data_IF_001558051064
#
_entry.id   IF_001558051064
#
_cell.length_a   1.000
_cell.length_b   1.000
_cell.length_c   1.000
_cell.angle_alpha   90.00
_cell.angle_beta   90.00
_cell.angle_gamma   90.00
#
_symmetry.space_group_name_H-M   'P 1'
#
loop_
_entity.id
_entity.type
_entity.pdbx_description
1 polymer ?
#
# COMPACT_ATOMS: atom_id res chain seq x y z
N UNK A 1 19.32 -2.13 11.77
CA UNK A 1 18.29 -1.95 11.12
C UNK A 1 17.91 -0.77 11.86
N UNK A 2 17.29 0.14 11.35
CA UNK A 2 16.81 1.29 12.26
C UNK A 2 15.18 0.73 12.97
N UNK A 3 15.37 1.54 14.21
CA UNK A 3 13.70 0.50 15.19
C UNK A 3 12.46 1.43 14.22
N UNK A 4 11.42 0.42 14.39
CA UNK A 4 10.59 0.81 13.79
C UNK A 4 9.96 1.73 14.11
N UNK A 5 9.19 2.83 13.22
CA UNK A 5 8.53 4.08 13.59
C UNK A 5 7.56 4.35 12.46
N UNK A 6 7.13 5.46 12.63
CA UNK A 6 5.71 5.97 11.37
C UNK A 6 6.91 6.70 10.43
N UNK A 7 6.43 6.51 8.92
CA UNK A 7 7.20 6.77 8.16
C UNK A 7 6.20 7.50 7.05
N UNK A 8 6.53 9.06 6.99
CA UNK A 8 5.69 9.49 5.88
C UNK A 8 5.93 9.08 4.50
N UNK A 9 4.34 8.78 3.90
CA UNK A 9 4.60 7.85 2.75
C UNK A 9 3.87 8.52 1.65
N UNK A 10 3.11 9.90 1.98
CA UNK A 10 2.44 10.74 0.96
C UNK A 10 2.18 12.10 1.98
N UNK A 11 2.93 13.40 1.21
CA UNK A 11 3.30 14.63 2.12
C UNK A 11 2.47 15.62 0.87
N UNK A 12 1.77 16.89 1.77
CA UNK A 12 0.94 17.85 1.15
C UNK A 12 2.31 18.98 1.44
N UNK A 13 2.43 19.38 -0.25
CA UNK A 13 3.49 20.49 -0.05
C UNK A 13 2.89 21.94 -0.27
N UNK A 14 2.86 22.75 1.22
CA UNK A 14 1.82 23.92 1.76
C UNK A 14 1.97 24.87 0.47
N UNK A 15 3.08 25.27 -0.36
CA UNK A 15 2.98 25.98 -0.93
C UNK A 15 2.20 25.87 -2.72
N UNK A 16 2.18 24.59 -3.00
CA UNK A 16 1.35 24.37 -3.91
C UNK A 16 0.46 23.83 -3.98
N UNK A 17 -0.04 22.97 -2.19
CA UNK A 17 -1.47 22.05 -2.19
C UNK A 17 -1.17 21.11 -3.62
N UNK A 18 0.25 20.73 -3.58
CA UNK A 18 -0.02 19.79 -4.51
C UNK A 18 0.55 18.35 -3.46
N UNK A 19 -0.23 17.14 -4.25
CA UNK A 19 0.86 15.75 -3.05
C UNK A 19 1.48 15.20 -3.71
N UNK A 20 2.82 14.61 -2.90
CA UNK A 20 3.97 13.69 -3.53
C UNK A 20 3.97 12.38 -2.66
N UNK A 21 4.02 11.34 -3.20
CA UNK A 21 4.10 9.85 -2.96
C UNK A 21 5.80 9.87 -2.77
N UNK A 22 6.08 9.33 -1.62
CA UNK A 22 7.13 8.51 -1.19
C UNK A 22 7.49 7.32 -1.36
N UNK A 23 7.75 6.98 -2.53
CA UNK A 23 7.54 6.09 -3.68
C UNK A 23 8.69 4.63 -3.51
N UNK A 24 9.61 5.39 -2.79
CA UNK A 24 11.01 4.50 -2.11
C UNK A 24 10.41 3.77 -1.15
N UNK A 25 10.72 4.95 0.54
CA UNK A 25 9.95 4.48 1.53
C UNK A 25 8.59 3.51 1.18
N UNK A 26 7.66 3.77 0.51
CA UNK A 26 6.58 3.04 0.66
C UNK A 26 6.98 1.27 -0.26
N UNK A 27 8.23 1.47 -1.55
CA UNK A 27 8.23 0.38 -1.77
C UNK A 27 9.32 -0.47 -0.92
N UNK A 28 10.19 0.22 -0.40
CA UNK A 28 10.75 -0.74 1.12
C UNK A 28 10.21 -1.07 1.94
N UNK A 29 9.02 -0.45 2.22
CA UNK A 29 7.49 -1.42 3.17
C UNK A 29 6.93 -2.71 2.75
N UNK A 30 6.72 -2.03 1.28
CA UNK A 30 5.58 -3.02 0.62
C UNK A 30 6.51 -4.21 0.01
N UNK A 31 7.66 -3.95 -0.71
CA UNK A 31 8.29 -5.00 -1.33
C UNK A 31 9.21 -5.80 -0.39
N UNK A 32 9.16 -5.76 0.78
CA UNK A 32 10.33 -6.73 1.17
C UNK A 32 10.19 -8.00 1.52
N UNK A 33 10.56 -8.83 1.32
CA UNK A 33 10.89 -9.97 0.56
C UNK A 33 9.37 -11.17 1.49
N UNK A 34 9.80 -11.06 2.84
CA UNK A 34 8.65 -11.53 3.66
C UNK A 34 7.62 -11.17 3.11
N UNK A 35 6.69 -10.15 2.79
CA UNK A 35 5.48 -9.60 2.80
C UNK A 35 4.97 -9.05 0.96
N UNK A 36 5.67 -8.94 0.51
CA UNK A 36 5.27 -8.26 -0.83
C UNK A 36 4.59 -9.10 -1.75
N UNK A 37 4.50 -10.47 -1.49
CA UNK A 37 3.49 -11.64 -2.42
C UNK A 37 2.18 -12.16 -1.05
N UNK A 38 2.04 -11.28 -0.05
CA UNK A 38 1.01 -11.22 1.09
C UNK A 38 0.07 -10.61 0.65
N UNK A 39 -1.29 -11.27 1.11
CA UNK A 39 -2.60 -10.14 0.77
C UNK A 39 -2.07 -9.08 1.75
N UNK A 40 -2.60 -7.74 1.68
CA UNK A 40 -1.77 -7.06 3.07
C UNK A 40 -4.03 -6.48 3.23
N UNK A 41 -3.61 -6.41 4.56
CA UNK A 41 -5.31 -5.58 5.17
C UNK A 41 -4.81 -4.48 5.90
N UNK A 42 -5.07 -2.93 5.32
CA UNK A 42 -4.74 -2.01 5.97
C UNK A 42 -6.37 -1.23 6.32
N UNK A 43 -5.69 -1.12 7.91
CA UNK A 43 -6.54 -0.21 9.02
C UNK A 43 -6.26 1.30 8.79
N UNK A 44 -6.93 2.19 8.32
CA UNK A 44 -6.72 3.20 7.99
C UNK A 44 -7.82 4.38 9.22
N UNK A 45 -6.64 4.68 9.78
CA UNK A 45 -7.58 6.19 10.88
C UNK A 45 -7.54 7.63 10.22
N UNK A 46 -8.74 7.98 10.33
CA UNK A 46 -8.98 9.31 9.68
C UNK A 46 -9.83 10.33 10.43
N UNK A 47 -10.02 11.86 11.09
CA UNK A 47 -10.80 12.33 11.61
C UNK A 47 -10.48 13.51 11.89
N UNK A 48 -11.03 14.65 12.72
CA UNK A 48 -10.71 15.60 13.37
C UNK A 48 -8.97 16.00 13.63
N UNK A 49 -8.21 16.86 13.68
CA UNK A 49 -7.32 17.07 14.06
C UNK A 49 -7.42 16.95 15.93
N UNK A 50 -6.15 16.48 16.29
CA UNK A 50 -6.21 16.37 17.74
C UNK A 50 -7.40 15.55 18.80
N UNK A 51 -7.64 14.96 17.86
CA UNK A 51 -8.76 13.51 18.09
C UNK A 51 -8.10 12.34 18.60
N UNK A 52 -6.91 12.42 18.80
CA UNK A 52 -6.47 10.93 19.29
C UNK A 52 -6.24 9.38 18.47
N UNK A 53 -6.03 10.02 17.43
CA UNK A 53 -6.09 9.32 16.11
C UNK A 53 -4.98 8.29 16.49
N UNK A 54 -3.42 8.70 17.14
CA UNK A 54 -2.65 7.93 17.21
C UNK A 54 -2.66 7.64 18.44
N UNK A 55 -3.31 8.27 19.38
CA UNK A 55 -3.49 7.46 20.81
C UNK A 55 -4.07 5.74 20.59
N UNK A 56 -4.87 5.73 18.97
CA UNK A 56 -5.91 4.49 19.13
C UNK A 56 -4.51 3.73 18.29
N UNK A 57 -4.06 4.53 17.60
CA UNK A 57 -3.11 3.43 16.55
C UNK A 57 -1.93 2.77 17.41
N UNK A 58 -1.33 3.52 18.45
CA UNK A 58 -0.35 3.28 19.73
C UNK A 58 -1.21 1.94 20.24
N UNK A 59 -2.37 1.73 20.60
CA UNK A 59 -2.93 0.72 21.38
C UNK A 59 -2.69 -0.54 20.15
N UNK A 60 -2.97 -0.50 18.91
CA UNK A 60 -2.91 -1.47 18.01
C UNK A 60 -2.01 -1.61 18.22
N UNK A 61 -1.03 -1.12 17.79
CA UNK A 61 0.30 -1.46 17.76
C UNK A 61 1.05 -2.64 19.08
N UNK A 62 0.63 -2.29 20.20
CA UNK A 62 0.60 -2.84 21.17
C UNK A 62 0.41 -4.86 20.77
N UNK A 63 -1.29 -4.21 20.53
CA UNK A 63 -1.56 -5.23 20.62
C UNK A 63 -0.98 -5.75 19.46
N UNK A 64 -0.48 -5.78 18.03
CA UNK A 64 0.14 -6.54 17.14
C UNK A 64 1.36 -7.30 17.31
N UNK A 65 1.99 -6.19 18.37
CA UNK A 65 3.62 -6.60 18.87
C UNK A 65 3.54 -8.07 20.09
N UNK A 66 2.20 -8.23 20.51
CA UNK A 66 1.77 -8.74 21.36
C UNK A 66 0.97 -9.69 20.88
N UNK A 67 1.07 -9.91 19.58
CA UNK A 67 0.28 -10.82 18.68
C UNK A 67 -0.89 -11.47 19.19
N UNK A 68 -1.71 -10.63 19.84
CA UNK A 68 -3.33 -10.47 20.40
C UNK A 68 -3.31 -11.40 21.45
N UNK A 69 -2.38 -11.89 22.11
CA UNK A 69 -2.64 -12.15 23.48
C UNK A 69 -3.83 -11.48 24.36
N UNK A 70 -4.49 -12.72 25.74
CA UNK A 70 -5.46 -11.75 26.50
C UNK A 70 -4.51 -10.97 27.12
N UNK A 71 -3.41 -10.66 27.37
CA UNK A 71 -2.69 -9.66 28.40
C UNK A 71 -2.39 -8.75 27.44
N UNK A 72 -2.58 -8.55 26.24
CA UNK A 72 -1.78 -7.40 25.18
C UNK A 72 -2.20 -5.92 25.49
N UNK A 73 -3.51 -5.52 26.49
CA UNK A 73 -3.02 -4.31 27.10
C UNK A 73 -1.84 -3.97 27.93
N UNK A 74 -1.72 -4.48 28.39
CA UNK A 74 -0.08 -4.40 29.09
C UNK A 74 -0.36 -3.93 31.35
N UNK A 75 0.99 -3.82 31.49
CA UNK A 75 0.82 -3.45 32.99
C UNK A 75 0.61 -1.88 32.77
N UNK A 76 0.12 -1.30 34.21
CA UNK A 76 -0.80 -0.24 34.53
C UNK A 76 0.45 0.81 34.39
N UNK A 77 1.68 0.78 34.80
CA UNK A 77 3.13 1.45 34.76
C UNK A 77 3.68 1.49 33.57
N UNK A 78 3.24 0.91 32.26
CA UNK A 78 3.86 0.54 31.08
C UNK A 78 3.67 1.99 30.35
N UNK A 79 4.77 2.79 29.55
CA UNK A 79 4.28 3.14 29.08
C UNK A 79 3.67 3.36 27.25
N UNK A 80 2.82 3.83 27.03
CA UNK A 80 2.71 3.59 25.48
C UNK A 80 3.47 4.03 24.05
N UNK A 81 3.78 3.19 23.55
CA UNK A 81 4.69 3.62 22.04
C UNK A 81 4.31 3.19 21.09
N UNK A 82 4.91 4.12 20.41
CA UNK A 82 4.31 4.09 18.71
C UNK A 82 4.42 5.42 18.17
N UNK A 83 3.33 5.41 17.13
CA UNK A 83 3.21 6.79 16.57
C UNK A 83 3.27 8.29 17.80
N UNK A 84 3.68 9.00 17.28
CA UNK A 84 4.16 10.36 18.34
C UNK A 84 2.32 10.92 18.32
N UNK A 85 2.14 10.68 19.22
CA UNK A 85 0.89 11.51 20.03
C UNK A 85 0.84 12.68 20.95
N UNK A 86 2.26 13.25 21.65
CA UNK A 86 1.82 14.04 22.76
C UNK A 86 1.51 15.26 21.66
N UNK A 87 0.56 16.17 22.79
CA UNK A 87 0.14 17.16 22.67
C UNK A 87 1.13 18.91 22.23
N UNK A 88 1.28 18.73 21.04
CA UNK A 88 1.61 19.98 20.50
C UNK A 88 0.73 21.43 20.07
N UNK A 89 0.71 22.45 19.52
CA UNK A 89 0.30 23.90 18.99
C UNK A 89 0.14 23.34 17.97
N UNK A 90 1.16 23.19 16.77
CA UNK A 90 1.59 22.23 15.63
C UNK A 90 0.70 21.12 14.94
N UNK A 91 0.31 20.84 13.93
CA UNK A 91 0.06 20.42 13.01
C UNK A 91 1.52 18.92 12.65
N UNK A 92 1.49 17.62 13.48
CA UNK A 92 2.79 16.83 13.31
C UNK A 92 2.37 16.00 11.90
N UNK A 93 1.37 15.82 11.54
CA UNK A 93 1.19 15.03 10.12
C UNK A 93 0.41 15.84 9.53
N UNK A 94 1.52 16.11 8.23
CA UNK A 94 0.73 16.28 7.15
C UNK A 94 0.73 15.60 6.18
N UNK A 95 -0.39 14.80 5.52
CA UNK A 95 -0.83 13.88 4.52
C UNK A 95 -0.93 12.00 5.14
N UNK A 96 0.07 11.25 4.68
CA UNK A 96 0.01 9.61 5.39
C UNK A 96 1.22 9.83 5.69
N UNK A 97 1.02 8.81 6.93
CA UNK A 97 2.26 7.98 7.35
C UNK A 97 1.54 6.95 8.00
N UNK A 98 2.66 5.47 7.58
CA UNK A 98 2.01 4.11 8.00
C UNK A 98 3.03 4.26 8.90
N UNK A 99 2.95 2.79 9.51
CA UNK A 99 3.98 1.82 10.07
C UNK A 99 5.29 1.58 9.70
N UNK A 100 6.36 1.26 10.20
CA UNK A 100 7.48 1.19 8.65
C UNK A 100 7.63 -0.63 8.82
N UNK A 101 6.99 -1.02 9.67
CA UNK A 101 6.91 -2.90 10.02
C UNK A 101 5.25 -3.40 9.91
N UNK A 102 5.34 -3.98 9.02
CA UNK A 102 4.06 -4.77 8.73
C UNK A 102 3.69 -6.07 9.05
N UNK A 103 2.92 -6.23 9.80
CA UNK A 103 2.93 -7.54 10.46
C UNK A 103 2.24 -8.54 9.93
N UNK A 104 2.80 -9.70 10.10
CA UNK A 104 2.60 -11.14 9.52
C UNK A 104 1.51 -11.99 10.55
N UNK A 105 0.24 -11.62 9.96
CA UNK A 105 -0.40 -12.59 10.85
C UNK A 105 -1.33 -14.11 9.87
N UNK A 106 -0.49 -15.30 10.20
CA UNK A 106 -1.46 -16.49 10.06
C UNK A 106 -2.73 -16.66 10.54
N UNK A 107 -3.85 -17.03 9.09
CA UNK A 107 -4.95 -17.43 9.52
C UNK A 107 -5.39 -18.72 9.83
N UNK A 108 -6.69 -18.75 9.80
CA UNK A 108 -6.58 -20.09 10.59
C UNK A 108 -7.08 -21.15 9.17
N UNK A 109 -6.95 -21.11 7.85
CA UNK A 109 -6.88 -21.44 6.35
C UNK A 109 -5.54 -21.89 6.03
N UNK A 110 -4.26 -21.47 6.68
CA UNK A 110 -3.20 -22.01 6.78
C UNK A 110 -2.30 -20.54 6.29
N UNK A 111 -3.39 -19.42 5.49
CA UNK A 111 -2.73 -18.62 4.81
C UNK A 111 -1.99 -17.53 6.07
N UNK A 112 -1.21 -16.51 4.98
CA UNK A 112 -0.64 -15.57 5.62
C UNK A 112 -0.95 -13.94 5.09
N UNK A 113 -1.52 -13.39 5.97
CA UNK A 113 -1.51 -11.71 5.76
C UNK A 113 -0.86 -10.68 6.39
N UNK A 114 -0.31 -9.64 5.53
CA UNK A 114 0.03 -8.54 6.48
C UNK A 114 -0.79 -7.19 6.45
N UNK A 115 -0.63 -7.13 7.67
CA UNK A 115 -1.34 -5.61 8.67
C UNK A 115 -0.31 -4.55 8.53
N UNK A 116 -1.13 -3.71 7.77
CA UNK A 116 -0.59 -1.90 7.77
C UNK A 116 -1.54 -1.18 8.38
N UNK A 117 -0.62 -0.40 9.46
CA UNK A 117 -1.47 0.71 9.90
C UNK A 117 -1.38 1.71 9.78
N UNK A 118 -2.04 2.77 9.40
CA UNK A 118 -2.35 4.19 8.51
C UNK A 118 -2.70 5.18 9.31
N UNK A 119 -1.83 6.47 9.56
CA UNK A 119 -2.45 7.08 10.42
C UNK A 119 -2.73 8.63 8.79
N UNK A 120 -3.65 9.63 9.24
CA UNK A 120 -3.68 10.16 8.13
C UNK A 120 -4.12 12.02 8.82
N UNK A 121 -3.42 12.86 7.87
CA UNK A 121 -3.74 13.90 8.57
C UNK A 121 -5.07 14.07 9.03
N UNK A 122 -4.81 15.09 10.27
CA UNK A 122 -6.13 15.18 10.90
C UNK A 122 -6.99 16.45 9.87
N UNK A 123 -7.96 16.25 9.76
CA UNK A 123 -8.83 17.11 8.77
C UNK A 123 -9.23 18.49 9.68
N UNK A 124 -8.60 19.57 9.06
CA UNK A 124 -8.91 21.07 9.81
C UNK A 124 -8.48 21.22 10.55
N UNK A 125 -7.21 21.06 10.50
CA UNK A 125 -5.95 21.56 10.94
C UNK A 125 -5.98 23.43 10.19
N UNK A 126 -5.47 24.16 10.90
CA UNK A 126 -5.32 25.77 10.80
C UNK A 126 -4.23 25.84 9.44
N UNK A 127 -4.27 25.04 8.57
CA UNK A 127 -2.70 24.85 7.41
C UNK A 127 -3.56 24.46 6.43
N UNK A 128 -4.51 23.49 6.37
CA UNK A 128 -4.79 22.35 5.01
C UNK A 128 -6.14 23.04 4.85
N UNK A 129 -6.06 22.94 3.37
CA UNK A 129 -7.25 23.43 2.70
C UNK A 129 -8.42 22.46 2.59
N UNK A 130 -9.61 22.69 2.59
CA UNK A 130 -10.72 21.61 2.61
C UNK A 130 -10.65 20.43 1.16
N UNK A 131 -9.66 20.76 0.35
CA UNK A 131 -9.48 20.22 -0.73
C UNK A 131 -8.09 19.30 -0.09
N UNK A 132 -7.07 19.77 0.49
CA UNK A 132 -6.27 18.66 0.94
C UNK A 132 -6.79 17.24 1.63
N UNK A 133 -7.54 17.84 3.01
CA UNK A 133 -8.16 17.08 3.75
C UNK A 133 -8.95 16.21 3.10
N UNK A 134 -9.97 16.69 2.02
CA UNK A 134 -10.77 15.99 1.14
C UNK A 134 -10.10 14.53 0.20
N UNK A 135 -8.81 14.46 -0.57
CA UNK A 135 -7.82 14.19 -0.91
C UNK A 135 -6.94 13.20 0.18
N UNK A 136 -6.59 13.21 0.95
CA UNK A 136 -6.06 12.81 1.81
C UNK A 136 -7.18 11.55 2.53
N UNK A 137 -8.20 12.29 2.75
CA UNK A 137 -9.20 11.39 3.36
C UNK A 137 -9.42 9.86 2.01
N UNK A 138 -10.24 10.62 1.04
CA UNK A 138 -10.17 10.16 -0.26
C UNK A 138 -9.30 8.73 -0.31
N UNK A 139 -7.70 9.36 -0.41
CA UNK A 139 -6.44 8.45 -0.67
C UNK A 139 -6.59 7.17 -0.01
N UNK A 140 -6.84 7.75 1.67
CA UNK A 140 -6.57 6.83 2.47
C UNK A 140 -7.96 5.52 2.54
N UNK A 141 -9.20 5.86 2.06
CA UNK A 141 -10.48 5.34 2.25
C UNK A 141 -10.39 4.30 0.86
N UNK A 142 -9.80 4.56 -0.27
CA UNK A 142 -9.22 3.83 -1.67
C UNK A 142 -8.75 2.62 -1.32
N UNK A 143 -7.64 3.44 -0.45
CA UNK A 143 -6.66 1.99 -0.15
C UNK A 143 -6.48 1.14 0.90
N UNK A 144 -7.57 1.54 1.99
CA UNK A 144 -7.55 0.51 3.19
C UNK A 144 -8.63 -0.27 2.97
N UNK A 145 -8.67 -1.31 3.63
CA UNK A 145 -9.41 -2.16 3.85
C UNK A 145 -10.86 -2.04 4.72
N UNK A 146 -10.19 -1.15 5.96
CA UNK A 146 -11.48 -0.64 7.10
C UNK A 146 -10.78 0.98 7.55
N UNK A 147 -11.70 1.95 6.86
CA UNK A 147 -11.42 3.18 7.37
C UNK A 147 -12.09 3.52 8.25
N UNK A 148 -11.23 3.98 9.53
CA UNK A 148 -12.04 4.68 10.63
C UNK A 148 -11.92 5.65 10.53
N UNK A 149 -13.17 6.21 10.77
CA UNK A 149 -13.52 7.79 10.87
C UNK A 149 -13.51 8.22 12.16
N UNK A 150 -12.61 8.59 12.51
CA UNK A 150 -12.71 9.13 14.05
C UNK A 150 -13.24 10.69 14.88
N UNK A 151 -14.00 10.80 14.89
CA UNK A 151 -15.25 11.87 15.43
C UNK A 151 -15.26 12.03 17.09
N UNK A 152 -15.73 12.93 17.62
CA UNK A 152 -15.48 13.84 18.92
C UNK A 152 -17.55 13.47 19.04
N UNK A 153 -17.82 13.16 19.88
CA UNK A 153 -19.10 13.73 20.68
C UNK A 153 -20.13 12.84 20.05
N UNK A 154 -20.59 13.16 18.57
CA UNK A 154 -21.61 12.87 17.64
C UNK A 154 -21.27 12.65 16.17
N UNK A 155 -22.03 12.61 15.03
CA UNK A 155 -21.94 12.58 13.77
C UNK A 155 -22.63 13.52 13.43
N UNK A 156 -22.07 14.83 12.91
CA UNK A 156 -22.64 16.21 12.36
C UNK A 156 -23.25 15.89 11.21
N UNK A 157 -24.09 17.11 10.73
CA UNK A 157 -24.02 16.71 8.97
C UNK A 157 -22.68 17.23 7.97
N UNK A 158 -21.77 18.29 8.72
CA UNK A 158 -20.78 18.87 7.87
C UNK A 158 -19.73 17.31 8.12
N UNK A 159 -20.20 16.12 9.05
CA UNK A 159 -18.96 15.15 9.07
C UNK A 159 -19.32 13.97 7.11
N UNK A 160 -21.24 14.11 7.58
CA UNK A 160 -21.53 13.49 6.35
C UNK A 160 -21.40 14.19 5.08
N UNK A 161 -21.43 15.60 4.55
CA UNK A 161 -21.05 15.91 4.00
C UNK A 161 -19.75 16.05 3.16
N UNK A 162 -18.45 15.72 4.26
CA UNK A 162 -17.32 15.45 3.89
C UNK A 162 -16.91 14.65 2.94
N UNK A 163 -18.05 12.90 3.26
CA UNK A 163 -18.09 11.75 1.98
C UNK A 163 -18.94 11.88 1.06
N UNK A 164 -19.45 13.02 0.60
CA UNK A 164 -20.36 13.37 -0.58
C UNK A 164 -19.60 12.96 -1.94
N UNK A 165 -18.22 14.11 -2.05
CA UNK A 165 -17.37 13.80 -2.85
C UNK A 165 -16.98 11.82 -3.14
N UNK A 166 -16.67 10.96 -1.93
CA UNK A 166 -17.03 9.37 -2.09
C UNK A 166 -17.95 9.04 -2.43
N UNK A 167 -18.98 9.65 -2.27
CA UNK A 167 -20.51 8.70 -2.15
C UNK A 167 -21.01 9.19 -4.01
N UNK A 168 -20.38 10.41 -4.50
CA UNK A 168 -20.67 10.57 -6.35
C UNK A 168 -19.77 9.25 -6.68
N UNK A 169 -18.09 9.39 -6.13
CA UNK A 169 -17.19 8.13 -6.93
C UNK A 169 -18.02 6.68 -6.93
N UNK A 170 -18.50 6.46 -5.85
CA UNK A 170 -19.32 5.38 -5.76
C UNK A 170 -20.27 5.37 -6.58
N UNK A 171 -21.25 5.90 -6.79
CA UNK A 171 -22.44 5.72 -7.19
C UNK A 171 -21.67 5.40 -8.99
N UNK A 172 -20.97 6.26 -9.60
CA UNK A 172 -20.64 6.48 -10.79
C UNK A 172 -19.55 4.79 -10.79
N UNK A 173 -19.00 4.38 -9.75
CA UNK A 173 -17.84 2.62 -9.61
C UNK A 173 -19.29 1.68 -9.94
N UNK A 174 -20.36 2.13 -9.48
CA UNK A 174 -21.39 0.91 -9.20
C UNK A 174 -22.06 0.76 -10.63
N UNK A 175 -22.14 2.03 -10.92
CA UNK A 175 -22.97 1.98 -12.25
C UNK A 175 -22.28 0.74 -13.73
N UNK A 176 -20.96 0.89 -13.86
CA UNK A 176 -20.00 -0.25 -14.27
C UNK A 176 -19.89 -1.35 -13.40
N UNK A 177 -19.76 -1.24 -12.59
CA UNK A 177 -19.12 -2.58 -11.76
C UNK A 177 -20.23 -3.72 -10.92
N UNK A 178 -21.43 -2.93 -10.92
CA UNK A 178 -22.49 -3.36 -10.02
C UNK A 178 -22.07 -3.80 -8.44
N UNK A 179 -20.65 -3.10 -7.71
CA UNK A 179 -20.11 -3.87 -6.69
C UNK A 179 -19.58 -2.51 -5.77
N UNK A 180 -19.95 -2.43 -4.83
CA UNK A 180 -19.67 -1.21 -3.96
C UNK A 180 -18.52 -1.06 -3.68
N UNK A 181 -17.74 0.36 -3.61
CA UNK A 181 -16.60 0.59 -4.31
C UNK A 181 -15.51 0.26 -2.91
N UNK A 182 -16.05 0.48 -1.89
CA UNK A 182 -15.64 0.44 -0.99
C UNK A 182 -15.33 -0.69 0.08
N UNK A 183 -14.75 -0.95 0.72
CA UNK A 183 -15.08 -1.94 1.78
C UNK A 183 -15.42 -1.65 3.31
N UNK A 184 -15.20 -1.54 4.54
CA UNK A 184 -15.58 -0.92 5.24
C UNK A 184 -15.47 0.15 5.90
N UNK A 185 -16.46 0.76 6.40
CA UNK A 185 -16.00 2.34 7.28
C UNK A 185 -16.63 2.00 8.56
N UNK A 186 -15.99 2.84 9.78
CA UNK A 186 -16.40 2.26 10.55
C UNK A 186 -16.24 3.74 11.52
N UNK A 187 -17.35 4.30 11.93
CA UNK A 187 -17.47 5.60 13.13
C UNK A 187 -17.19 5.05 14.07
N UNK A 188 -15.98 6.22 14.88
CA UNK A 188 -15.71 5.55 16.11
C UNK A 188 -15.45 7.11 16.70
N UNK A 189 -16.93 7.28 17.38
CA UNK A 189 -17.42 8.22 17.73
C UNK A 189 -16.90 8.27 19.57
N UNK A 190 -15.80 9.23 19.86
CA UNK A 190 -14.82 9.52 20.89
C UNK A 190 -15.60 10.09 21.89
N UNK A 191 -15.68 9.95 23.30
CA UNK A 191 -15.61 11.25 24.21
C UNK A 191 -17.07 10.81 24.31
N UNK A 192 -18.22 9.64 23.98
CA UNK A 192 -19.51 9.24 24.00
C UNK A 192 -19.89 9.96 25.40
N UNK A 193 -20.66 10.83 26.00
CA UNK A 193 -21.10 11.35 27.17
C UNK A 193 -22.72 10.84 27.55
N UNK A 194 -23.03 10.07 26.36
CA UNK A 194 -24.97 9.91 26.99
C UNK A 194 -25.04 8.14 26.47
N UNK A 195 -24.09 7.30 27.71
CA UNK A 195 -24.19 5.81 27.58
C UNK A 195 -26.00 5.52 27.95
N UNK A 196 -26.75 6.59 28.45
CA UNK A 196 -28.02 6.03 29.10
C UNK A 196 -28.84 6.06 28.04
N UNK A 197 -28.49 6.43 26.84
CA UNK A 197 -29.52 6.82 25.47
C UNK A 197 -29.02 5.53 24.54
N UNK A 198 -27.49 5.58 24.74
CA UNK A 198 -27.01 4.44 23.41
C UNK A 198 -25.53 4.04 24.51
N UNK A 199 -26.05 2.67 24.90
CA UNK A 199 -24.56 2.24 25.37
C UNK A 199 -23.28 2.15 24.67
N UNK A 200 -21.78 1.89 25.53
CA UNK A 200 -20.76 2.09 24.67
C UNK A 200 -20.67 0.86 23.85
N UNK A 201 -19.57 1.19 22.84
CA UNK A 201 -19.07 -0.41 22.11
C UNK A 201 -20.37 -0.47 20.91
N UNK A 202 -20.06 -1.33 19.67
CA UNK A 202 -20.78 -1.66 19.21
C UNK A 202 -21.95 -1.46 18.77
N UNK A 203 -22.41 -2.38 19.96
CA UNK A 203 -24.21 -2.27 19.61
C UNK A 203 -24.73 -1.09 20.20
N UNK A 204 -24.77 0.11 20.96
CA UNK A 204 -25.05 1.12 21.40
C UNK A 204 -24.67 2.03 19.59
N UNK A 205 -23.36 1.91 19.74
CA UNK A 205 -23.15 2.87 18.38
C UNK A 205 -23.61 2.23 17.38
N UNK A 206 -24.38 1.07 16.95
CA UNK A 206 -24.82 1.05 15.67
C UNK A 206 -25.92 1.20 15.62
N UNK A 207 -27.06 0.80 16.78
CA UNK A 207 -28.31 1.50 16.84
C UNK A 207 -28.38 3.40 17.07
N UNK A 208 -27.09 3.93 17.14
CA UNK A 208 -27.58 5.30 16.96
C UNK A 208 -26.72 5.67 15.67
N UNK A 209 -26.14 5.25 14.94
CA UNK A 209 -26.16 4.98 13.65
C UNK A 209 -27.05 5.11 12.59
N UNK A 210 -27.76 3.69 12.56
CA UNK A 210 -29.17 3.35 11.87
C UNK A 210 -29.82 4.35 12.65
N UNK A 211 -30.30 5.37 13.69
CA UNK A 211 -30.72 5.89 13.57
C UNK A 211 -30.05 7.76 12.75
N UNK A 212 -28.83 7.81 12.97
CA UNK A 212 -28.40 8.89 11.94
C UNK A 212 -27.97 9.02 10.38
N UNK A 213 -28.54 7.56 9.96
CA UNK A 213 -28.07 7.28 8.57
C UNK A 213 -29.49 7.26 7.96
N UNK A 214 -30.39 7.04 8.91
CA UNK A 214 -31.62 6.86 8.37
C UNK A 214 -32.77 7.90 7.59
N UNK A 215 -32.79 7.44 6.27
CA UNK A 215 -33.61 8.04 5.11
C UNK A 215 -34.66 8.32 5.90
N UNK A 216 -35.08 10.13 5.93
CA UNK A 216 -36.81 10.18 6.20
C UNK A 216 -37.20 10.91 5.15
N UNK A 217 -38.40 11.08 4.76
CA UNK A 217 -39.46 11.85 3.55
C UNK A 217 -39.14 13.35 3.84
N UNK A 218 -39.65 13.15 5.18
CA UNK A 218 -39.39 14.48 5.67
C UNK A 218 -37.91 15.60 5.64
N UNK A 219 -36.76 14.93 5.88
CA UNK A 219 -35.56 15.62 5.10
C UNK A 219 -35.25 16.63 4.07
N UNK A 220 -34.25 16.88 3.78
CA UNK A 220 -34.17 17.65 2.39
C UNK A 220 -33.71 17.25 2.05
N UNK A 221 -34.23 17.10 0.39
CA UNK A 221 -33.48 16.26 -0.31
C UNK A 221 -31.75 16.05 -0.28
N UNK A 222 -31.25 16.92 0.00
CA UNK A 222 -29.52 16.98 -0.10
C UNK A 222 -28.81 16.18 1.31
N UNK A 223 -29.72 16.20 1.96
CA UNK A 223 -29.70 15.07 2.99
C UNK A 223 -29.68 14.11 2.81
N UNK A 224 -30.92 13.46 2.04
CA UNK A 224 -31.08 12.14 1.91
C UNK A 224 -30.35 11.59 1.23
N UNK A 225 -29.81 12.07 -0.10
CA UNK A 225 -28.82 11.89 -1.39
C UNK A 225 -27.50 11.39 -0.52
N UNK A 226 -26.82 12.54 0.10
CA UNK A 226 -26.33 11.73 0.89
C UNK A 226 -25.84 10.86 1.85
N UNK A 227 -27.07 10.13 2.45
CA UNK A 227 -27.08 9.30 3.39
C UNK A 227 -26.96 8.19 2.40
N UNK A 228 -27.72 8.17 1.42
CA UNK A 228 -28.27 6.89 0.05
C UNK A 228 -26.77 6.27 -0.58
N UNK A 229 -26.28 7.81 -0.69
CA UNK A 229 -24.76 7.26 -1.00
C UNK A 229 -23.60 6.68 -0.51
N UNK A 230 -23.83 7.35 0.88
CA UNK A 230 -22.72 6.58 2.14
C UNK A 230 -22.71 5.03 1.83
N UNK A 231 -24.47 4.76 1.63
CA UNK A 231 -25.02 2.99 2.06
C UNK A 231 -24.54 2.88 0.74
N UNK A 232 -24.42 2.92 -0.35
CA UNK A 232 -24.48 2.70 -1.70
C UNK A 232 -22.52 2.59 -1.93
N UNK A 233 -21.78 2.99 -1.37
CA UNK A 233 -20.44 2.93 -1.22
C UNK A 233 -19.71 1.93 -0.67
N UNK A 234 -20.15 1.88 0.87
CA UNK A 234 -19.51 0.97 1.49
C UNK A 234 -20.12 -0.12 1.66
N UNK A 235 -19.06 -1.88 1.62
CA UNK A 235 -20.16 -2.79 1.87
C UNK A 235 -20.82 -3.16 3.19
N UNK A 236 -19.69 -2.31 3.97
CA UNK A 236 -20.27 -2.26 5.68
C UNK A 236 -20.08 -1.17 6.66
N UNK A 237 -20.68 -1.32 7.02
CA UNK A 237 -21.03 0.61 7.61
C UNK A 237 -21.00 0.01 8.86
N UNK A 238 -20.23 0.33 10.23
CA UNK A 238 -20.18 0.16 11.32
C UNK A 238 -20.06 1.15 12.44
N UNK A 239 -20.43 1.42 13.73
CA UNK A 239 -20.14 2.93 14.66
C UNK A 239 -19.55 2.25 15.97
N UNK A 240 -19.04 2.47 16.75
CA UNK A 240 -18.27 2.10 17.81
C UNK A 240 -18.48 3.33 19.05
N UNK A 241 -18.83 3.50 20.16
CA UNK A 241 -19.02 4.37 21.25
C UNK A 241 -18.00 4.46 21.72
N UNK A 242 -16.77 5.08 22.57
CA UNK A 242 -15.81 5.27 22.98
C UNK A 242 -15.93 6.11 23.91
N UNK A 243 -15.85 5.87 25.42
CA UNK A 243 -15.98 6.34 26.50
C UNK A 243 -14.80 7.54 26.81
N UNK A 244 -14.97 8.96 26.92
CA UNK A 244 -13.78 9.70 27.64
C UNK A 244 -12.25 9.01 28.14
N UNK A 245 -11.26 9.09 27.91
CA UNK A 245 -9.95 8.42 28.01
C UNK A 245 -9.77 8.80 29.76
N UNK A 246 -10.15 9.83 30.27
CA UNK A 246 -9.94 10.49 31.60
C UNK A 246 -9.30 11.77 31.78
N UNK A 247 -9.29 12.62 32.95
CA UNK A 247 -8.87 13.89 32.44
C UNK A 247 -7.23 13.98 32.62
N UNK A 248 -6.86 12.90 33.23
CA UNK A 248 -5.24 13.16 33.52
C UNK A 248 -4.94 13.10 32.20
N UNK A 249 -5.49 11.97 30.88
CA UNK A 249 -4.99 11.64 29.76
C UNK A 249 -4.98 13.36 28.71
N UNK A 250 -6.05 13.93 28.99
CA UNK A 250 -6.06 14.77 27.91
C UNK A 250 -5.77 16.38 28.80
N UNK A 251 -5.35 16.96 29.99
CA UNK A 251 -4.67 17.44 30.58
C UNK A 251 -3.65 17.75 31.33
N UNK A 252 -2.58 16.36 31.20
CA UNK A 252 -1.61 16.07 32.03
C UNK A 252 -0.07 16.12 30.86
N UNK A 253 0.82 17.04 30.87
CA UNK A 253 1.70 17.11 29.87
C UNK A 253 2.67 15.95 30.23
N UNK A 254 2.73 15.46 31.09
CA UNK A 254 3.29 14.29 31.90
C UNK A 254 3.17 13.05 31.67
N UNK A 255 2.12 12.52 31.20
CA UNK A 255 1.35 11.64 30.62
C UNK A 255 2.00 10.81 29.33
N UNK A 256 2.34 9.46 29.85
CA UNK A 256 3.35 9.13 28.88
C UNK A 256 2.64 7.63 28.50
N UNK A 257 1.13 7.32 28.78
CA UNK A 257 -0.04 6.72 28.18
C UNK A 257 -0.11 5.18 29.39
N UNK A 258 0.17 5.80 30.22
CA UNK A 258 0.26 4.34 31.59
C UNK A 258 -1.10 4.28 31.72
N UNK A 259 -1.50 3.07 31.64
CA UNK A 259 -2.98 2.53 31.67
C UNK A 259 -3.35 2.83 33.66
N UNK A 260 -2.80 2.61 33.90
CA UNK A 260 -3.29 3.43 35.66
C UNK A 260 -3.97 5.34 36.07
N UNK A 261 -3.66 5.70 34.48
CA UNK A 261 -3.97 6.98 34.65
C UNK A 261 -5.45 6.63 33.53
N UNK A 262 -5.67 6.18 32.87
CA UNK A 262 -6.92 5.89 31.88
C UNK A 262 -7.71 5.25 32.49
N UNK A 263 -9.28 5.96 32.17
CA UNK A 263 -9.98 5.40 32.99
C UNK A 263 -10.55 3.95 32.55
N UNK A 264 -11.36 3.58 33.73
CA UNK A 264 -11.32 2.05 33.54
C UNK A 264 -11.95 1.72 32.30
N UNK A 265 -13.21 2.32 32.36
CA UNK A 265 -14.81 2.29 31.28
C UNK A 265 -13.76 2.01 30.13
N UNK A 266 -12.80 3.22 29.34
CA UNK A 266 -11.91 3.78 28.37
C UNK A 266 -11.23 1.77 27.92
N UNK A 267 -10.51 1.54 29.27
CA UNK A 267 -10.19 0.65 28.76
C UNK A 267 -10.41 -0.85 28.84
N UNK A 268 -11.89 -1.07 29.30
CA UNK A 268 -12.91 -2.26 28.76
C UNK A 268 -13.51 -1.98 27.36
N UNK A 269 -13.64 -0.83 26.89
CA UNK A 269 -14.01 -0.83 25.61
C UNK A 269 -12.61 -0.81 24.67
N UNK A 270 -11.86 -0.41 24.93
CA UNK A 270 -10.62 -0.86 24.50
C UNK A 270 -10.12 -2.16 24.14
N UNK A 271 -10.55 -3.18 24.89
CA UNK A 271 -10.25 -4.47 25.05
C UNK A 271 -11.33 -4.95 23.95
N UNK A 272 -12.49 -4.76 23.84
CA UNK A 272 -13.57 -4.90 22.80
C UNK A 272 -13.29 -4.59 21.52
N UNK A 273 -12.87 -3.09 20.85
CA UNK A 273 -12.92 -2.74 19.80
C UNK A 273 -11.27 -3.10 19.28
N UNK A 274 -10.42 -3.20 19.66
CA UNK A 274 -8.95 -3.72 19.30
C UNK A 274 -9.18 -5.03 18.66
N UNK A 275 -9.61 -5.84 19.44
CA UNK A 275 -9.66 -7.35 18.94
C UNK A 275 -10.35 -7.67 18.29
N UNK A 276 -11.45 -6.80 18.04
CA UNK A 276 -12.58 -6.95 16.94
C UNK A 276 -11.84 -6.71 15.34
N UNK A 277 -11.09 -5.50 15.69
CA UNK A 277 -10.53 -5.30 14.42
C UNK A 277 -9.29 -6.21 13.70
N UNK A 278 -8.62 -6.52 14.63
CA UNK A 278 -7.13 -6.99 14.49
C UNK A 278 -7.12 -8.44 14.62
N UNK A 279 -8.03 -9.29 15.01
CA UNK A 279 -7.42 -10.42 15.23
C UNK A 279 -7.85 -11.04 14.37
N UNK A 280 -7.09 -12.62 14.07
CA UNK A 280 -6.70 -13.22 12.71
C UNK A 280 -7.98 -13.99 11.73
N UNK A 281 -8.93 -13.97 12.59
CA UNK A 281 -10.38 -14.03 12.13
C UNK A 281 -11.24 -13.23 11.49
N UNK A 282 -11.01 -12.01 12.13
CA UNK A 282 -11.48 -10.74 11.75
C UNK A 282 -10.59 -9.62 10.84
N UNK A 283 -9.82 -10.19 10.28
CA UNK A 283 -9.06 -9.47 9.57
C UNK A 283 -9.61 -9.36 8.31
N UNK A 284 -9.91 -7.72 7.59
CA UNK A 284 -10.58 -8.03 6.58
C UNK A 284 -9.29 -8.03 4.96
N UNK A 285 -8.91 -8.97 4.22
CA UNK A 285 -7.99 -8.58 3.32
C UNK A 285 -8.66 -7.50 1.99
N UNK A 286 -7.81 -6.63 1.65
CA UNK A 286 -7.96 -5.58 1.02
C UNK A 286 -8.56 -6.31 -0.64
N UNK A 287 -9.71 -5.83 -0.77
CA UNK A 287 -10.11 -6.27 -1.81
C UNK A 287 -10.59 -4.70 -3.38
N UNK A 288 -10.22 -5.02 -4.36
CA UNK A 288 -10.53 -3.91 -5.28
C UNK A 288 -11.20 -4.54 -6.08
N UNK A 289 -12.42 -4.14 -7.08
CA UNK A 289 -13.05 -5.05 -7.69
C UNK A 289 -13.49 -6.67 -8.06
N UNK A 290 -13.42 -7.36 -6.47
CA UNK A 290 -13.20 -8.62 -6.09
C UNK A 290 -12.44 -9.32 -5.57
N UNK A 291 -11.02 -8.92 -6.54
CA UNK A 291 -9.91 -9.36 -6.34
C UNK A 291 -9.19 -8.56 -4.71
N UNK A 292 -8.34 -9.02 -4.30
CA UNK A 292 -7.64 -9.22 -3.41
C UNK A 292 -6.40 -8.78 -3.25
N UNK A 293 -5.73 -7.66 -2.93
CA UNK A 293 -4.66 -6.95 -3.23
C UNK A 293 -3.67 -7.72 -2.23
N UNK A 294 -2.23 -7.41 -3.38
CA UNK A 294 -1.29 -8.40 -2.44
C UNK A 294 -0.52 -6.57 -2.40
N UNK A 295 0.51 -6.86 -1.42
CA UNK A 295 1.17 -5.76 -0.90
C UNK A 295 2.23 -5.10 -2.05
N UNK A 296 2.76 -5.50 -3.18
CA UNK A 296 2.93 -5.57 -4.35
C UNK A 296 1.73 -4.29 -5.08
N UNK A 297 0.90 -5.04 -5.32
CA UNK A 297 -0.29 -4.59 -5.94
C UNK A 297 -0.85 -3.44 -5.57
N UNK A 298 -0.49 -3.18 -3.76
CA UNK A 298 -1.14 -1.79 -3.06
C UNK A 298 0.09 -0.70 -3.34
N UNK A 299 1.03 -1.30 -3.65
CA UNK A 299 1.93 -0.10 -4.69
C UNK A 299 1.56 0.78 -5.46
N UNK A 300 0.75 -0.33 -5.84
CA UNK A 300 0.83 0.12 -8.00
C UNK A 300 -0.57 1.27 -7.72
N UNK A 301 -2.08 0.74 -6.72
CA UNK A 301 -2.52 1.63 -6.45
C UNK A 301 -2.55 2.95 -5.98
N UNK A 302 -1.59 2.91 -4.66
CA UNK A 302 -1.02 4.44 -4.74
C UNK A 302 -0.39 5.28 -5.53
N UNK A 303 0.66 4.75 -6.56
CA UNK A 303 0.78 5.51 -7.99
C UNK A 303 0.15 6.19 -8.50
N UNK A 304 -0.87 5.36 -9.07
CA UNK A 304 -1.62 5.20 -9.85
C UNK A 304 -2.97 6.33 -8.98
N UNK A 305 -3.48 6.46 -7.75
CA UNK A 305 -3.91 7.26 -7.67
C UNK A 305 -3.44 8.67 -7.11
N UNK A 306 -1.86 9.03 -6.75
CA UNK A 306 -1.14 10.19 -6.21
C UNK A 306 -1.50 11.11 -7.58
N UNK A 307 -1.08 10.54 -8.82
CA UNK A 307 -0.82 10.69 -10.17
C UNK A 307 -2.52 12.10 -10.53
N UNK A 308 -3.50 11.11 -10.15
CA UNK A 308 -4.82 12.16 -10.25
C UNK A 308 -4.61 13.31 -9.55
N UNK A 309 -4.28 13.28 -8.14
CA UNK A 309 -4.35 14.37 -7.13
C UNK A 309 -3.31 15.27 -7.46
N UNK A 310 -2.05 14.83 -8.56
CA UNK A 310 -1.33 16.01 -8.65
C UNK A 310 -2.03 17.13 -9.43
N UNK A 311 -3.22 17.32 -9.92
CA UNK A 311 -3.83 18.22 -10.83
C UNK A 311 -4.35 19.42 -9.97
N UNK A 312 -4.72 20.92 -10.50
CA UNK A 312 -4.89 21.53 -9.78
C UNK A 312 -6.22 21.71 -9.62
N UNK A 313 -7.51 20.75 -9.94
CA UNK A 313 -8.38 20.56 -9.41
C UNK A 313 -8.53 19.25 -8.64
N UNK A 314 -9.80 19.24 -7.82
CA UNK A 314 -10.15 17.80 -7.65
C UNK A 314 -10.55 17.04 -8.79
N UNK A 315 -10.26 15.38 -8.68
CA UNK A 315 -10.53 14.78 -9.55
C UNK A 315 -11.92 14.42 -9.57
N UNK A 316 -12.52 13.97 -11.08
CA UNK A 316 -13.44 14.29 -11.58
C UNK A 316 -14.04 12.55 -11.11
N UNK A 317 -14.94 12.09 -10.87
CA UNK A 317 -15.21 10.53 -10.44
C UNK A 317 -14.75 10.03 -11.49
N UNK A 318 -15.15 9.80 -12.84
CA UNK A 318 -14.93 9.31 -13.89
C UNK A 318 -13.31 9.03 -14.21
N UNK A 319 -12.48 9.92 -13.60
CA UNK A 319 -11.08 10.13 -13.69
C UNK A 319 -10.42 9.16 -12.41
N UNK A 320 -11.47 9.01 -11.20
CA UNK A 320 -11.20 8.31 -10.07
C UNK A 320 -11.17 6.71 -10.87
N UNK A 321 -12.01 6.58 -11.09
CA UNK A 321 -12.63 5.48 -11.57
C UNK A 321 -11.47 4.62 -12.70
N UNK A 322 -11.27 5.37 -13.77
CA UNK A 322 -10.02 4.88 -14.95
C UNK A 322 -8.61 4.75 -13.96
N UNK A 323 -8.48 5.43 -12.91
CA UNK A 323 -6.95 5.45 -12.03
C UNK A 323 -7.24 3.85 -11.60
N UNK A 324 -8.44 3.54 -10.81
CA UNK A 324 -8.43 2.37 -10.21
C UNK A 324 -8.79 1.48 -11.58
N UNK A 325 -8.86 1.51 -12.67
CA UNK A 325 -8.64 0.80 -13.69
C UNK A 325 -6.86 0.28 -13.72
N UNK A 326 -6.64 1.42 -14.16
CA UNK A 326 -5.82 1.04 -14.62
C UNK A 326 -4.48 0.80 -13.17
N UNK A 327 -4.64 0.90 -11.74
CA UNK A 327 -4.32 0.23 -11.14
C UNK A 327 -4.16 -1.23 -10.72
N UNK A 328 -5.51 -1.54 -11.36
CA UNK A 328 -5.69 -2.81 -10.88
C UNK A 328 -5.08 -3.83 -12.31
N UNK A 329 -5.63 -2.96 -13.67
CA UNK A 329 -4.38 -3.68 -14.66
C UNK A 329 -3.48 -3.74 -14.12
N UNK A 330 -2.46 -3.00 -14.21
CA UNK A 330 -1.10 -2.92 -13.63
C UNK A 330 -0.90 -3.98 -12.83
N UNK A 331 -1.24 -3.71 -11.52
CA UNK A 331 -1.35 -5.06 -10.35
C UNK A 331 -1.55 -6.57 -10.82
N UNK A 332 -2.22 -6.61 -11.63
CA UNK A 332 -2.63 -7.52 -12.80
C UNK A 332 -1.18 -8.63 -13.70
N UNK A 333 -0.65 -7.03 -14.00
CA UNK A 333 0.46 -6.73 -14.84
C UNK A 333 1.72 -7.60 -13.92
N UNK A 334 2.04 -6.65 -12.92
CA UNK A 334 2.81 -7.38 -12.14
C UNK A 334 3.14 -8.36 -11.55
N UNK A 335 2.00 -8.71 -11.08
CA UNK A 335 1.53 -10.35 -10.36
C UNK A 335 2.15 -11.73 -11.50
N UNK A 336 1.37 -11.33 -12.81
CA UNK A 336 1.16 -11.97 -14.23
C UNK A 336 3.51 -12.24 -14.05
N UNK A 337 4.08 -10.98 -13.95
CA UNK A 337 5.43 -10.99 -14.28
C UNK A 337 6.20 -11.29 -13.54
N UNK A 338 5.64 -11.44 -12.00
CA UNK A 338 6.71 -12.01 -10.86
C UNK A 338 6.54 -13.42 -11.19
N UNK A 339 5.08 -14.17 -11.33
CA UNK A 339 4.85 -15.57 -11.52
C UNK A 339 6.14 -16.11 -12.58
N UNK A 340 6.07 -15.31 -13.73
CA UNK A 340 6.48 -15.76 -14.85
C UNK A 340 8.20 -15.87 -14.61
N UNK A 341 8.84 -15.08 -13.97
CA UNK A 341 10.12 -14.30 -13.33
C UNK A 341 10.29 -15.78 -12.29
N UNK A 342 9.69 -15.76 -11.37
CA UNK A 342 10.14 -16.83 -10.46
C UNK A 342 10.01 -18.23 -10.95
N UNK A 343 9.09 -18.81 -12.01
CA UNK A 343 9.37 -20.00 -12.86
C UNK A 343 10.54 -20.04 -13.69
N UNK A 344 10.60 -18.66 -14.42
CA UNK A 344 11.91 -19.02 -15.59
C UNK A 344 12.97 -19.12 -14.40
N UNK A 345 13.26 -17.80 -13.25
CA UNK A 345 14.21 -18.55 -12.42
C UNK A 345 14.52 -20.20 -11.79
N UNK A 346 13.64 -20.75 -11.67
CA UNK A 346 14.16 -21.93 -11.32
C UNK A 346 14.18 -22.97 -12.49
N UNK A 347 14.32 -22.55 -13.58
CA UNK A 347 14.55 -23.39 -14.80
C UNK A 347 15.99 -23.05 -15.32
N UNK A 348 16.50 -21.28 -15.56
CA UNK A 348 17.63 -21.13 -16.03
C UNK A 348 18.25 -20.08 -15.12
N UNK A 349 18.26 -19.88 -13.34
CA UNK A 349 18.75 -18.97 -12.77
C UNK A 349 19.42 -19.91 -11.55
N UNK A 350 20.52 -18.69 -11.23
CA UNK A 350 21.59 -19.16 -10.59
C UNK A 350 22.51 -20.34 -10.93
N UNK A 351 22.93 -20.97 -9.72
CA UNK A 351 23.84 -22.19 -9.95
C UNK A 351 23.28 -23.42 -10.98
N UNK A 352 22.27 -23.02 -12.03
CA UNK A 352 21.51 -24.01 -12.42
C UNK A 352 22.11 -24.47 -13.85
N UNK A 353 22.33 -25.59 -14.06
CA UNK A 353 23.30 -25.94 -15.39
C UNK A 353 22.11 -25.41 -16.91
N UNK A 354 23.50 -25.09 -17.40
CA UNK A 354 22.44 -24.64 -19.24
C UNK A 354 21.99 -25.63 -19.62
N UNK A 355 20.71 -25.02 -20.39
CA UNK A 355 19.89 -25.79 -21.05
C UNK A 355 20.18 -25.76 -22.76
N UNK A 356 19.48 -26.45 -23.41
CA UNK A 356 19.51 -26.53 -24.86
C UNK A 356 18.41 -25.56 -25.40
N UNK A 357 19.15 -25.12 -26.18
CA UNK A 357 18.18 -23.90 -26.87
C UNK A 357 16.23 -23.55 -27.15
N UNK A 358 16.43 -24.85 -28.03
CA UNK A 358 15.25 -25.57 -27.84
C UNK A 358 13.74 -25.97 -26.77
N UNK A 359 15.12 -26.34 -26.19
CA UNK A 359 14.11 -26.86 -24.61
C UNK A 359 14.15 -25.65 -23.77
N UNK A 360 15.09 -24.39 -23.44
CA UNK A 360 14.77 -23.36 -22.86
C UNK A 360 13.66 -22.43 -23.86
N UNK A 361 13.65 -22.52 -24.91
CA UNK A 361 12.88 -21.58 -25.54
C UNK A 361 10.71 -22.56 -25.32
N UNK A 362 10.79 -23.91 -25.49
CA UNK A 362 9.74 -24.60 -24.75
C UNK A 362 9.27 -24.25 -23.59
N UNK A 363 10.22 -24.06 -22.56
CA UNK A 363 10.09 -23.61 -21.14
C UNK A 363 9.59 -22.07 -20.86
N UNK A 364 10.37 -21.32 -21.64
CA UNK A 364 9.65 -19.91 -21.95
C UNK A 364 8.73 -19.72 -22.31
N UNK A 365 7.91 -20.09 -23.53
CA UNK A 365 7.01 -20.41 -23.75
C UNK A 365 5.69 -21.29 -22.91
N UNK A 366 5.95 -22.04 -22.45
CA UNK A 366 4.95 -22.69 -20.58
C UNK A 366 4.75 -21.89 -20.33
N UNK A 367 5.79 -21.16 -19.44
CA UNK A 367 6.05 -20.26 -18.17
C UNK A 367 5.26 -18.54 -18.80
N UNK A 368 5.28 -18.26 -20.04
CA UNK A 368 4.86 -17.10 -20.90
C UNK A 368 3.39 -17.76 -21.01
N UNK A 369 2.94 -18.76 -21.45
CA UNK A 369 1.30 -18.87 -21.68
C UNK A 369 0.64 -19.07 -20.11
N UNK A 370 1.64 -19.84 -18.81
CA UNK A 370 1.12 -19.83 -17.66
C UNK A 370 0.38 -18.44 -17.31
N UNK A 371 1.91 -17.32 -17.26
CA UNK A 371 1.47 -15.96 -16.69
C UNK A 371 0.36 -14.92 -17.55
N UNK A 372 0.40 -15.71 -18.80
CA UNK A 372 -0.68 -14.76 -19.79
C UNK A 372 -1.79 -15.47 -19.60
N UNK A 373 -2.19 -16.52 -18.92
CA UNK A 373 -3.43 -17.06 -17.97
C UNK A 373 -3.42 -16.50 -16.91
N UNK A 374 -2.83 -16.43 -16.01
CA UNK A 374 -3.30 -16.31 -15.07
C UNK A 374 -3.30 -14.53 -15.04
N UNK A 375 -2.93 -13.78 -16.13
CA UNK A 375 -3.01 -12.35 -16.43
C UNK A 375 -4.70 -12.54 -16.87
N UNK A 376 -4.98 -12.94 -17.84
CA UNK A 376 -6.77 -13.02 -17.94
C UNK A 376 -7.43 -13.56 -17.46
N UNK A 377 -6.58 -14.57 -16.08
CA UNK A 377 -7.86 -15.06 -15.46
C UNK A 377 -8.05 -14.20 -13.95
N UNK A 378 -7.62 -12.91 -14.15
CA UNK A 378 -7.77 -11.89 -13.03
C UNK A 378 -8.69 -10.96 -13.39
N UNK A 379 -9.45 -10.66 -12.68
CA UNK A 379 -11.02 -9.87 -13.17
C UNK A 379 -10.35 -8.52 -13.08
N UNK A 380 -10.30 -8.19 -14.59
CA UNK A 380 -9.99 -6.74 -14.83
C UNK A 380 -11.42 -6.02 -14.87
N UNK A 381 -10.67 -4.08 -14.93
CA UNK A 381 -11.68 -2.61 -15.24
C UNK A 381 -11.61 -2.47 -16.12
N UNK A 382 -12.28 -1.13 -16.57
CA UNK A 382 -11.99 -0.51 -18.01
C UNK A 382 -12.15 -0.93 -19.17
N UNK A 383 -13.01 -1.95 -19.56
CA UNK A 383 -13.29 -2.50 -20.57
C UNK A 383 -12.24 -3.24 -21.31
N UNK A 384 -12.67 -3.88 -22.69
CA UNK A 384 -11.70 -4.85 -23.27
C UNK A 384 -10.48 -4.26 -24.06
N UNK A 385 -10.89 -2.92 -24.79
CA UNK A 385 -9.69 -2.35 -25.26
C UNK A 385 -8.49 -1.71 -24.10
N UNK A 386 -8.88 -1.47 -23.02
CA UNK A 386 -8.21 -0.87 -21.75
C UNK A 386 -7.48 -2.48 -21.34
N UNK A 387 -7.83 -2.99 -21.60
CA UNK A 387 -7.59 -4.37 -20.88
C UNK A 387 -6.33 -5.27 -21.73
N UNK A 388 -6.42 -4.76 -23.00
CA UNK A 388 -5.57 -5.67 -24.30
C UNK A 388 -4.41 -5.07 -24.69
N UNK A 389 -4.48 -3.33 -23.66
CA UNK A 389 -3.33 -2.52 -23.89
C UNK A 389 -1.92 -2.94 -23.19
N UNK A 390 -2.83 -3.42 -21.42
CA UNK A 390 -2.02 -4.18 -20.73
C UNK A 390 -1.51 -5.25 -21.04
N UNK A 391 -2.25 -6.32 -21.45
CA UNK A 391 -1.72 -7.62 -22.34
C UNK A 391 -0.90 -7.53 -23.22
N UNK A 392 -0.83 -6.54 -23.86
CA UNK A 392 0.65 -6.37 -24.99
C UNK A 392 1.98 -5.84 -24.21
N UNK A 393 1.22 -4.97 -22.82
CA UNK A 393 2.70 -4.51 -22.20
C UNK A 393 3.39 -5.67 -21.66
N UNK A 394 2.31 -6.89 -21.13
CA UNK A 394 3.08 -8.00 -20.45
C UNK A 394 4.03 -8.84 -21.34
N UNK A 395 3.63 -8.47 -22.46
CA UNK A 395 3.96 -9.78 -23.68
C UNK A 395 5.88 -8.97 -23.85
N UNK A 396 5.41 -7.67 -23.92
CA UNK A 396 6.78 -6.60 -24.43
C UNK A 396 7.87 -6.63 -23.27
N UNK A 397 7.47 -6.73 -21.99
CA UNK A 397 8.01 -6.31 -20.96
C UNK A 397 9.19 -8.00 -20.70
N UNK A 398 8.07 -9.48 -20.86
CA UNK A 398 8.82 -10.58 -21.03
C UNK A 398 9.67 -10.82 -21.66
N UNK A 399 9.70 -10.04 -23.01
CA UNK A 399 10.67 -10.57 -24.49
C UNK A 399 11.59 -9.89 -24.08
N UNK A 400 10.87 -8.61 -23.46
CA UNK A 400 12.65 -7.65 -23.19
C UNK A 400 13.67 -8.21 -22.22
N UNK A 401 13.41 -9.19 -21.45
CA UNK A 401 14.86 -9.49 -20.29
C UNK A 401 16.27 -10.06 -21.29
N UNK A 402 16.26 -10.40 -22.88
CA UNK A 402 16.96 -10.73 -23.17
C UNK A 402 18.37 -9.81 -23.37
N UNK A 403 18.33 -8.87 -23.01
CA UNK A 403 19.77 -7.44 -22.73
C UNK A 403 20.96 -8.08 -21.84
N UNK A 404 22.40 -8.79 -22.37
CA UNK A 404 23.17 -9.47 -21.56
C UNK A 404 24.09 -7.93 -21.42
N UNK A 405 24.13 -8.02 -19.72
CA UNK A 405 25.12 -7.16 -19.15
C UNK A 405 26.53 -7.28 -19.76
N UNK A 406 26.97 -7.99 -20.45
CA UNK A 406 28.38 -8.03 -21.08
C UNK A 406 27.85 -6.92 -22.48
N UNK A 407 26.43 -6.56 -22.94
CA UNK A 407 27.06 -6.02 -24.33
C UNK A 407 26.98 -4.69 -23.99
N UNK A 408 26.46 -4.19 -22.16
CA UNK A 408 26.21 -2.82 -21.85
C UNK A 408 27.86 -2.45 -21.73
N UNK A 409 28.63 -3.09 -20.74
CA UNK A 409 29.83 -3.35 -20.46
C UNK A 409 30.93 -2.81 -21.97
N UNK A 410 30.66 -3.82 -23.14
CA UNK A 410 31.46 -3.54 -24.01
C UNK A 410 30.86 -2.23 -24.43
N UNK A 411 29.64 -1.51 -25.34
CA UNK A 411 29.54 -0.49 -25.59
C UNK A 411 30.29 0.57 -24.32
N UNK A 412 29.84 0.97 -23.48
CA UNK A 412 31.05 1.89 -22.14
C UNK A 412 32.40 1.18 -22.58
N UNK A 413 33.05 0.77 -22.42
CA UNK A 413 34.62 0.28 -22.88
C UNK A 413 35.01 0.84 -24.33
N UNK A 414 34.02 0.61 -25.18
CA UNK A 414 34.27 1.35 -26.79
C UNK A 414 34.31 2.82 -26.80
N UNK A 415 33.14 3.44 -26.06
CA UNK A 415 33.11 4.59 -25.70
C UNK A 415 34.05 5.71 -25.12
N UNK A 416 34.68 4.67 -23.73
CA UNK A 416 35.91 5.19 -22.79
C UNK A 416 37.22 5.18 -23.64
N UNK A 417 37.18 3.95 -24.36
CA UNK A 417 38.42 4.07 -25.22
C UNK A 417 37.90 5.25 -26.48
N UNK A 418 37.52 5.42 -27.15
CA UNK A 418 37.47 6.84 -28.35
C UNK A 418 37.68 8.02 -27.58
N UNK A 419 37.16 8.17 -25.96
CA UNK A 419 37.46 9.29 -25.25
C UNK A 419 38.69 9.42 -25.07
N UNK A 420 39.43 8.42 -24.20
CA UNK A 420 40.69 8.41 -23.91
C UNK A 420 41.58 8.94 -25.41
N UNK A 421 41.05 7.65 -26.41
CA UNK A 421 41.79 8.61 -27.62
C UNK A 421 42.25 9.64 -28.33
N UNK A 422 40.85 10.57 -28.05
CA UNK A 422 40.68 11.30 -28.85
C UNK A 422 41.20 12.74 -27.81
N UNK A 423 41.67 12.60 -26.44
CA UNK A 423 41.83 13.35 -25.52
C UNK A 423 43.62 12.94 -25.21
N UNK A 424 44.10 12.33 -26.17
CA UNK A 424 45.62 11.75 -26.24
C UNK A 424 46.63 11.14 -25.42
N UNK A 425 45.55 10.35 -24.29
CA UNK A 425 46.02 9.40 -23.71
C UNK A 425 45.88 7.84 -24.28
N UNK A 426 46.84 7.93 -25.29
CA UNK A 426 46.79 6.96 -26.22
C UNK A 426 47.18 5.37 -25.31
N UNK A 427 47.61 5.25 -24.35
CA UNK A 427 48.60 4.04 -24.04
C UNK A 427 47.26 3.53 -22.59
N UNK A 428 46.43 4.77 -22.28
CA UNK A 428 45.26 4.35 -21.37
C UNK A 428 44.09 3.66 -22.72
N UNK A 429 43.94 4.27 -23.63
CA UNK A 429 43.01 3.67 -24.77
C UNK A 429 43.13 2.50 -25.53
N UNK A 430 44.83 1.96 -25.28
CA UNK A 430 45.28 0.48 -25.42
C UNK A 430 44.65 -0.34 -25.07
N UNK A 431 44.99 -0.08 -23.09
CA UNK A 431 44.32 -0.65 -22.40
C UNK A 431 43.14 -0.91 -22.33
N UNK A 432 42.15 -0.21 -22.69
CA UNK A 432 40.42 -0.30 -23.20
C UNK A 432 40.26 -1.16 -24.24
N UNK A 433 40.88 -0.82 -25.19
CA UNK A 433 40.84 -1.69 -26.24
C UNK A 433 41.55 -3.42 -26.43
N UNK A 434 41.98 -3.74 -25.45
CA UNK A 434 42.57 -4.51 -24.85
C UNK A 434 41.61 -5.04 -23.95
N UNK A 435 41.09 -4.50 -23.24
CA UNK A 435 40.13 -4.59 -22.39
C UNK A 435 38.60 -5.00 -23.00
N UNK A 436 38.09 -4.00 -24.33
CA UNK A 436 37.36 -4.44 -25.31
C UNK A 436 37.45 -6.04 -25.62
N UNK A 437 38.55 -6.15 -26.56
CA UNK A 437 38.65 -7.25 -26.80
C UNK A 437 38.43 -8.60 -25.98
N UNK A 438 39.03 -8.53 -24.70
CA UNK A 438 39.02 -9.71 -23.79
C UNK A 438 37.21 -10.29 -23.62
N UNK A 439 36.63 -9.09 -23.62
CA UNK A 439 35.10 -8.66 -23.51
C UNK A 439 34.40 -9.48 -24.69
N UNK A 440 35.21 -9.20 -25.91
CA UNK A 440 34.08 -9.62 -27.24
C UNK A 440 34.48 -11.11 -27.03
N UNK A 441 35.68 -11.82 -26.70
CA UNK A 441 35.69 -12.85 -27.04
C UNK A 441 35.25 -14.12 -25.81
N UNK A 442 34.57 -13.26 -24.58
CA UNK A 442 34.10 -13.71 -23.66
C UNK A 442 32.77 -13.89 -23.67
N UNK A 443 31.89 -12.98 -24.90
CA UNK A 443 30.65 -12.60 -25.39
C UNK A 443 30.49 -13.50 -26.48
N UNK A 444 31.07 -14.03 -27.30
CA UNK A 444 31.42 -15.06 -28.02
C UNK A 444 31.40 -16.10 -27.76
N UNK A 445 32.47 -16.42 -26.44
CA UNK A 445 32.42 -17.59 -25.65
C UNK A 445 31.53 -18.35 -25.49
N UNK A 446 30.55 -16.80 -24.71
CA UNK A 446 29.20 -17.36 -23.68
C UNK A 446 27.98 -17.44 -24.99
N UNK A 447 28.08 -16.57 -25.73
CA UNK A 447 27.18 -16.98 -26.89
C UNK A 447 27.44 -18.23 -27.77
N UNK A 448 28.54 -18.69 -27.88
CA UNK A 448 28.61 -20.20 -28.24
C UNK A 448 27.90 -20.97 -27.72
N UNK A 449 28.54 -21.14 -25.90
CA UNK A 449 28.21 -22.26 -25.46
C UNK A 449 26.40 -22.20 -25.02
N UNK A 450 26.14 -20.92 -24.92
CA UNK A 450 24.45 -20.56 -24.73
C UNK A 450 23.60 -21.56 -26.03
N UNK A 451 24.32 -21.36 -27.50
CA UNK A 451 23.32 -22.02 -28.59
C UNK A 451 24.11 -23.09 -28.95
N UNK A 452 25.20 -23.90 -28.15
CA UNK A 452 25.49 -25.21 -28.76
C UNK A 452 25.37 -26.02 -27.37
N UNK A 453 24.58 -25.26 -26.28
CA UNK A 453 24.82 -26.10 -24.86
C UNK A 453 25.97 -27.49 -24.39
N UNK A 454 27.19 -26.76 -25.07
CA UNK A 454 28.29 -27.51 -24.69
C UNK A 454 29.05 -26.41 -23.89
N UNK A 455 30.24 -27.38 -23.08
CA UNK A 455 31.43 -26.47 -22.03
C UNK A 455 30.39 -25.49 -21.13
N UNK A 456 29.02 -25.82 -20.48
CA UNK A 456 28.78 -25.61 -19.71
C UNK A 456 29.34 -24.89 -18.03
N UNK A 457 30.14 -25.38 -17.44
CA UNK A 457 31.27 -24.85 -16.49
C UNK A 457 32.14 -23.63 -17.07
N UNK A 458 32.40 -22.91 -18.44
CA UNK A 458 32.90 -22.62 -18.36
C UNK A 458 31.71 -21.30 -18.78
N UNK A 459 30.73 -21.33 -19.36
CA UNK A 459 29.69 -20.37 -19.04
C UNK A 459 29.03 -20.15 -18.22
N UNK A 460 29.15 -20.81 -17.01
CA UNK A 460 29.03 -20.48 -15.67
C UNK A 460 30.20 -19.63 -14.99
N UNK A 461 31.48 -19.86 -15.80
CA UNK A 461 32.42 -18.81 -14.96
C UNK A 461 32.59 -17.71 -15.48
N UNK A 462 31.79 -17.19 -17.00
CA UNK A 462 31.24 -16.34 -17.35
C UNK A 462 30.35 -15.49 -16.51
N UNK A 463 29.43 -16.03 -16.38
CA UNK A 463 28.28 -15.23 -15.60
C UNK A 463 28.46 -14.98 -14.22
N UNK A 464 29.12 -15.72 -13.60
CA UNK A 464 29.89 -15.35 -11.94
C UNK A 464 30.86 -13.96 -12.09
N UNK A 465 31.95 -14.14 -13.06
CA UNK A 465 32.52 -13.29 -12.98
C UNK A 465 31.63 -11.90 -13.95
N UNK A 466 30.87 -12.10 -14.19
CA UNK A 466 30.17 -10.94 -14.91
C UNK A 466 29.24 -10.33 -13.82
N UNK A 467 28.51 -10.97 -12.64
CA UNK A 467 27.82 -11.06 -11.70
C UNK A 467 28.64 -10.17 -10.38
N UNK A 468 29.99 -10.55 -10.21
CA UNK A 468 30.95 -9.61 -9.53
C UNK A 468 30.85 -8.19 -9.97
N UNK A 469 31.26 -8.30 -11.43
CA UNK A 469 31.47 -6.78 -12.18
C UNK A 469 30.25 -6.00 -12.01
N UNK A 470 28.74 -6.77 -12.05
CA UNK A 470 27.26 -5.72 -11.91
C UNK A 470 27.35 -5.23 -10.68
N UNK A 471 27.87 -5.84 -9.35
CA UNK A 471 27.86 -5.65 -8.26
C UNK A 471 28.99 -4.41 -7.82
N UNK A 472 29.91 -4.61 -8.61
CA UNK A 472 31.32 -3.44 -7.95
C UNK A 472 30.50 -2.34 -8.98
N UNK A 473 29.71 -2.03 -10.09
CA UNK A 473 29.41 -0.81 -10.79
C UNK A 473 27.89 -0.57 -10.20
N UNK A 474 26.95 -1.18 -9.30
CA UNK A 474 26.03 -0.52 -8.80
C UNK A 474 26.26 0.09 -7.23
N UNK A 475 27.46 0.21 -6.87
CA UNK A 475 27.79 0.89 -5.58
C UNK A 475 28.60 2.22 -6.12
#
# INVERSE_FOLDING_TARGET
MEEPGPVQIVRVCKETHSFELDTEALAEILLAPEVRDKHVVVLSVAGGFRKGKRFLLDFMLRFMYRKGDDSWLGGDDEPLTGFSWRGGSEPETTGIQVWSELFIVPKSDGTEVAVMLMDTQGAFDNESTVKDCATIFALSTMTSSIQIYNLSQNIQEDDLQQLQLFTEYGRLAMDEIFQKPFQSLMFLIRDWSFPYEYTYGFKGGNEFLDKRLQVKEAQHEELQTVREHIHSCFTSISCFLLPHPGLKVATSPQFEGQLCDVAPEFKEQLKSLIPKLLRAERLAEKEINGNKVTCMGLLEFFKAYIKIYQGEDLPQPKTMLMATAEANNLAAVAGAKDQYYKSMEKVCGGDLPYMAPDALEEKHSFNFHEALHAFKSTKKMGGQEFCDRYQEQLQEETQKTKKSVLFVLLCILYILSGILFFVGLSTFALVCDCALGVVMIAMLTWAFIRYSGRYQTVGGAIDQAAGVVLEQVRM
#
